data_IF_724573294918
#
_entry.id   IF_724573294918
#
_cell.length_a   1.000
_cell.length_b   1.000
_cell.length_c   1.000
_cell.angle_alpha   90.00
_cell.angle_beta   90.00
_cell.angle_gamma   90.00
#
_symmetry.space_group_name_H-M   'P 1'
#
loop_
_entity.id
_entity.type
_entity.pdbx_description
1 polymer ?
#
# COMPACT_ATOMS: atom_id res chain seq x y z
N UNK A 1 32.02 -36.10 46.13
CA UNK A 1 32.52 -35.79 44.70
C UNK A 1 30.73 -35.48 44.43
N UNK A 2 29.89 -34.20 44.58
CA UNK A 2 29.07 -34.00 43.88
C UNK A 2 29.16 -33.30 42.37
N UNK A 3 28.63 -33.99 41.57
CA UNK A 3 28.35 -33.80 40.24
C UNK A 3 27.32 -32.42 39.91
N UNK A 4 28.15 -31.28 39.71
CA UNK A 4 27.43 -29.95 39.03
C UNK A 4 26.83 -30.35 37.58
N UNK A 5 25.67 -30.21 37.10
CA UNK A 5 25.26 -30.49 36.10
C UNK A 5 25.08 -29.05 35.77
N UNK A 6 25.62 -28.24 34.80
CA UNK A 6 25.03 -27.19 34.75
C UNK A 6 24.63 -27.23 33.26
N UNK A 7 22.68 -26.23 33.38
CA UNK A 7 22.22 -26.33 32.25
C UNK A 7 22.53 -25.27 31.36
N UNK A 8 23.10 -25.07 29.91
CA UNK A 8 23.33 -24.46 28.71
C UNK A 8 21.89 -24.15 28.33
N UNK A 9 21.60 -23.01 28.51
CA UNK A 9 20.30 -22.41 27.67
C UNK A 9 20.67 -22.06 26.51
N UNK A 10 20.56 -22.57 25.18
CA UNK A 10 20.79 -22.53 23.81
C UNK A 10 19.84 -21.42 24.00
N UNK A 11 21.15 -20.21 23.11
CA UNK A 11 19.75 -19.16 22.95
C UNK A 11 19.60 -19.70 21.13
N UNK A 12 18.14 -19.21 20.76
CA UNK A 12 17.44 -20.05 19.89
C UNK A 12 17.92 -18.78 18.77
N UNK A 13 18.80 -19.02 17.78
CA UNK A 13 19.08 -17.98 16.69
C UNK A 13 17.93 -17.51 16.52
N UNK A 14 18.30 -16.30 16.39
CA UNK A 14 17.42 -15.39 15.91
C UNK A 14 16.99 -15.48 14.59
N UNK A 15 16.20 -15.47 14.01
CA UNK A 15 15.55 -16.21 13.24
C UNK A 15 15.77 -15.26 11.56
N UNK A 16 16.59 -15.23 11.21
CA UNK A 16 17.37 -14.82 9.75
C UNK A 16 15.83 -14.58 9.05
N UNK A 17 15.63 -13.44 9.17
CA UNK A 17 14.65 -12.77 8.48
C UNK A 17 14.35 -12.79 7.20
N UNK A 18 13.52 -14.27 6.61
CA UNK A 18 13.05 -14.51 5.99
C UNK A 18 12.40 -12.85 4.99
N UNK A 19 13.48 -11.94 4.40
CA UNK A 19 12.75 -11.30 3.38
C UNK A 19 11.90 -11.59 2.08
N UNK A 20 10.88 -12.41 2.61
CA UNK A 20 9.88 -12.53 2.29
C UNK A 20 9.42 -10.90 1.58
N UNK A 21 9.42 -11.03 0.56
CA UNK A 21 8.88 -9.91 -0.17
C UNK A 21 7.16 -9.99 -0.10
N UNK A 22 6.90 -9.26 1.68
CA UNK A 22 5.72 -8.82 1.57
C UNK A 22 4.54 -8.13 0.36
N UNK A 23 4.07 -9.44 -0.18
CA UNK A 23 3.43 -8.89 -1.06
C UNK A 23 2.17 -7.67 -0.45
N UNK A 24 3.00 -6.53 -0.65
CA UNK A 24 2.35 -5.19 -0.21
C UNK A 24 0.89 -5.08 -0.12
N UNK A 25 0.34 -5.69 0.69
CA UNK A 25 -1.08 -5.63 0.34
C UNK A 25 -1.76 -4.20 0.94
N UNK A 26 -1.51 -3.64 -0.05
CA UNK A 26 -1.87 -1.82 0.16
C UNK A 26 -3.42 -1.31 0.10
N UNK A 27 -4.30 -0.68 0.81
CA UNK A 27 -5.34 -0.39 0.22
C UNK A 27 -4.53 0.83 -0.58
N UNK A 28 -5.21 0.96 -1.70
CA UNK A 28 -5.53 2.33 -2.34
C UNK A 28 -7.02 2.84 -2.10
N UNK A 29 -6.91 4.66 -2.23
CA UNK A 29 -7.88 5.14 -1.22
C UNK A 29 -8.03 6.39 -2.60
N UNK A 30 -9.39 7.17 -2.68
CA UNK A 30 -9.17 7.98 -3.44
C UNK A 30 -10.21 8.51 -2.20
N UNK A 31 -9.51 10.13 -2.33
CA UNK A 31 -9.89 10.95 -0.85
C UNK A 31 -10.68 12.10 -2.38
N UNK A 32 -11.72 12.35 -2.26
CA UNK A 32 -12.31 13.38 -2.89
C UNK A 32 -12.52 14.59 -2.13
N UNK A 33 -12.26 14.85 -0.96
CA UNK A 33 -12.11 16.27 -0.34
C UNK A 33 -11.14 16.37 -0.19
N UNK A 34 -9.73 15.87 -1.03
CA UNK A 34 -8.39 16.71 -0.98
C UNK A 34 -7.92 16.24 -2.32
N UNK A 35 -8.80 16.16 -3.68
CA UNK A 35 -8.62 15.31 -4.85
C UNK A 35 -6.87 14.78 -5.13
N UNK A 36 -6.92 13.89 -4.49
CA UNK A 36 -6.37 13.16 -4.46
C UNK A 36 -6.26 11.74 -4.07
N UNK A 37 -5.35 10.61 -4.37
CA UNK A 37 -4.94 9.12 -4.02
C UNK A 37 -4.20 8.66 -2.50
N UNK A 38 -4.43 8.17 -2.38
CA UNK A 38 -3.44 7.73 -0.72
C UNK A 38 -3.21 6.17 -0.96
N UNK A 39 -2.07 5.95 -0.53
CA UNK A 39 -2.03 4.22 -0.02
C UNK A 39 -1.22 4.43 1.09
N UNK A 40 -2.24 2.98 2.14
CA UNK A 40 -1.89 2.64 3.15
C UNK A 40 -2.06 1.09 3.38
N UNK A 41 -1.31 0.74 4.68
CA UNK A 41 -1.38 -0.89 4.93
C UNK A 41 -3.07 -1.04 5.47
N UNK A 42 -3.63 -2.34 5.49
CA UNK A 42 -4.99 -2.33 5.53
C UNK A 42 -5.42 -2.39 6.96
N UNK A 43 -3.90 -1.96 7.90
CA UNK A 43 -4.91 -1.55 8.99
C UNK A 43 -4.48 0.04 9.49
N UNK A 44 -4.59 0.99 8.46
CA UNK A 44 -4.58 2.38 8.09
C UNK A 44 -2.79 2.71 8.46
N UNK A 45 -1.89 2.41 8.75
CA UNK A 45 -0.24 2.52 9.14
C UNK A 45 -0.01 3.13 7.51
N UNK A 46 1.07 3.64 7.85
CA UNK A 46 2.39 3.78 6.21
C UNK A 46 1.33 4.86 5.20
N UNK A 47 0.54 5.80 5.48
CA UNK A 47 -0.33 6.20 5.12
C UNK A 47 0.91 7.38 3.91
N UNK A 48 0.80 6.97 2.88
CA UNK A 48 1.68 8.09 1.09
C UNK A 48 0.38 8.58 0.40
N UNK A 49 0.46 10.07 0.42
CA UNK A 49 -0.26 10.72 -0.80
C UNK A 49 0.67 9.61 -2.61
N UNK A 50 0.04 9.16 -3.10
CA UNK A 50 0.35 8.74 -4.60
C UNK A 50 0.35 9.92 -5.58
N UNK A 51 -0.86 10.39 -5.77
CA UNK A 51 -1.51 11.15 -6.65
C UNK A 51 -1.48 12.28 -6.07
N UNK A 52 -1.87 13.36 -6.48
CA UNK A 52 -2.33 14.64 -6.03
C UNK A 52 -3.01 15.85 -7.20
N UNK A 53 -3.71 16.28 -7.24
CA UNK A 53 -4.66 17.35 -8.12
C UNK A 53 -5.47 16.34 -9.16
N UNK A 54 -6.52 15.11 -8.62
CA UNK A 54 -7.11 14.45 -8.91
C UNK A 54 -8.50 14.87 -9.24
N UNK A 55 -8.88 15.39 -10.60
CA UNK A 55 -9.84 16.13 -10.32
C UNK A 55 -11.78 15.55 -10.30
N UNK A 56 -11.88 15.16 -9.21
CA UNK A 56 -13.20 14.25 -8.58
C UNK A 56 -13.08 12.79 -8.99
N UNK A 57 -12.10 12.42 -8.22
CA UNK A 57 -11.73 10.86 -8.57
C UNK A 57 -13.22 9.79 -8.17
N UNK A 58 -13.10 8.67 -8.69
CA UNK A 58 -14.17 8.14 -9.10
C UNK A 58 -14.26 6.55 -8.86
N UNK A 59 -13.59 5.78 -9.88
CA UNK A 59 -13.63 4.50 -10.60
C UNK A 59 -11.84 4.50 -10.18
N UNK A 60 -11.41 3.29 -9.38
CA UNK A 60 -10.22 2.84 -9.87
C UNK A 60 -9.37 1.33 -10.44
N UNK A 61 -8.63 1.21 -10.80
CA UNK A 61 -8.04 -0.48 -10.85
C UNK A 61 -7.17 -0.43 -10.74
N UNK A 62 -6.32 -1.54 -10.31
CA UNK A 62 -4.74 -1.91 -9.85
C UNK A 62 -4.52 -3.07 -11.16
N UNK A 63 -3.49 -2.90 -11.57
CA UNK A 63 -2.52 -3.45 -12.53
C UNK A 63 -1.21 -3.79 -11.74
N UNK A 64 -1.57 -5.31 -10.61
CA UNK A 64 -0.34 -5.68 -10.13
C UNK A 64 0.90 -6.17 -10.43
N UNK A 65 0.70 -6.31 -11.98
CA UNK A 65 2.22 -7.37 -12.14
C UNK A 65 2.57 -6.46 -13.43
N UNK A 66 2.05 -5.48 -13.90
CA UNK A 66 2.98 -4.27 -14.47
C UNK A 66 3.10 -3.30 -13.48
N UNK A 67 2.44 -2.86 -12.47
CA UNK A 67 2.48 -1.97 -11.67
C UNK A 67 1.68 -0.57 -11.50
N UNK A 68 0.74 -0.82 -12.21
CA UNK A 68 0.03 0.31 -12.89
C UNK A 68 -1.22 1.01 -11.77
N UNK A 69 -1.49 1.94 -11.56
CA UNK A 69 -3.00 2.35 -11.00
C UNK A 69 -3.51 2.96 -12.58
N UNK A 70 -4.86 3.00 -12.64
CA UNK A 70 -5.67 3.65 -13.52
C UNK A 70 -6.84 4.08 -12.03
N UNK A 71 -7.52 5.35 -12.61
CA UNK A 71 -8.35 6.03 -12.35
C UNK A 71 -8.97 6.93 -13.33
N UNK A 72 -10.32 7.31 -13.04
CA UNK A 72 -11.04 8.36 -13.65
C UNK A 72 -11.39 9.30 -12.78
N UNK A 73 -11.39 10.30 -13.69
CA UNK A 73 -11.90 11.93 -13.06
C UNK A 73 -13.24 12.64 -13.71
N UNK A 74 -14.34 12.49 -13.19
CA UNK A 74 -15.82 12.65 -13.49
C UNK A 74 -15.92 13.88 -14.21
N UNK A 75 -14.88 14.75 -14.00
CA UNK A 75 -15.14 15.96 -14.63
C UNK A 75 -16.52 16.79 -14.10
N UNK A 76 -17.35 17.72 -14.92
CA UNK A 76 -18.29 18.27 -14.55
C UNK A 76 -19.53 18.14 -15.29
N UNK A 77 -20.82 18.05 -14.76
CA UNK A 77 -22.01 18.21 -14.98
C UNK A 77 -22.15 18.65 -16.64
N UNK A 78 -22.40 18.05 -17.75
CA UNK A 78 -22.93 18.52 -19.01
C UNK A 78 -21.19 19.45 -19.69
N UNK A 79 -20.48 19.22 -19.04
CA UNK A 79 -19.14 19.65 -19.92
C UNK A 79 -18.44 17.95 -20.36
N UNK A 80 -17.88 17.89 -21.50
CA UNK A 80 -17.19 16.89 -22.22
C UNK A 80 -15.67 16.77 -21.71
N UNK A 81 -15.15 16.80 -19.80
CA UNK A 81 -14.35 16.83 -19.45
C UNK A 81 -13.59 16.24 -18.42
N UNK A 82 -14.15 15.05 -18.54
CA UNK A 82 -14.07 13.50 -18.28
C UNK A 82 -12.65 12.93 -18.52
N UNK A 83 -11.97 12.59 -17.84
CA UNK A 83 -10.62 11.52 -18.33
C UNK A 83 -10.96 10.33 -17.24
N UNK A 84 -9.39 9.62 -18.00
CA UNK A 84 -8.90 8.49 -17.50
C UNK A 84 -7.54 8.62 -17.24
N UNK A 85 -6.84 8.37 -15.97
CA UNK A 85 -5.34 8.77 -16.04
C UNK A 85 -4.84 7.92 -15.22
N UNK A 86 -3.03 7.67 -14.91
CA UNK A 86 -2.40 6.44 -14.45
C UNK A 86 -1.04 6.99 -13.65
N UNK A 87 -0.90 6.34 -12.93
CA UNK A 87 0.42 6.36 -12.15
C UNK A 87 1.20 4.97 -12.42
N UNK A 88 2.65 4.98 -12.09
CA UNK A 88 3.72 4.33 -12.63
C UNK A 88 4.71 3.45 -11.78
#
# INVERSE_FOLDING_TARGET
MQSHTQISTLEAAESKEASGLSRSNRLFVLELSEDRIRSMNPDGSDRKTIVTDCHLPDGMVVDAEEGHIYWSNMGIPNLDDGSIDEDA
#
